data_IF_510765009166
#
_entry.id   IF_510765009166
#
_cell.length_a   1.000
_cell.length_b   1.000
_cell.length_c   1.000
_cell.angle_alpha   90.00
_cell.angle_beta   90.00
_cell.angle_gamma   90.00
#
_symmetry.space_group_name_H-M   'P 1'
#
loop_
_entity.id
_entity.type
_entity.pdbx_description
1 polymer ?
#
# COMPACT_ATOMS: atom_id res chain seq x y z
N UNK A 1 28.57 34.94 38.60
CA UNK A 1 29.08 35.46 37.17
C UNK A 1 29.65 34.77 36.86
N UNK A 2 29.42 33.48 35.91
CA UNK A 2 29.09 33.10 34.80
C UNK A 2 29.55 33.33 33.71
N UNK A 3 29.99 31.59 33.45
CA UNK A 3 30.53 31.46 32.03
C UNK A 3 30.10 30.17 32.01
N UNK A 4 28.87 29.85 31.51
CA UNK A 4 28.16 29.08 30.84
C UNK A 4 28.72 28.75 29.61
N UNK A 5 29.98 27.71 29.29
CA UNK A 5 29.82 27.45 28.15
C UNK A 5 29.39 26.86 27.60
N UNK A 6 28.87 27.17 26.38
CA UNK A 6 27.20 26.36 25.73
C UNK A 6 27.28 25.59 24.72
N UNK A 7 27.06 24.42 24.89
CA UNK A 7 27.22 23.06 24.35
C UNK A 7 26.25 23.30 23.07
N UNK A 8 27.15 23.68 21.75
CA UNK A 8 26.32 23.29 20.54
C UNK A 8 26.53 22.19 20.36
N UNK A 9 25.51 21.50 19.63
CA UNK A 9 25.32 19.65 19.15
C UNK A 9 26.76 20.03 18.27
N UNK A 10 27.32 18.94 18.39
CA UNK A 10 28.20 18.59 17.33
C UNK A 10 27.04 18.19 16.28
N UNK A 11 26.92 18.82 14.46
CA UNK A 11 26.31 18.07 14.35
C UNK A 11 27.21 16.96 13.55
N UNK A 12 27.09 15.91 13.71
CA UNK A 12 27.13 14.64 13.08
C UNK A 12 26.06 14.09 11.38
N UNK A 13 26.65 14.82 11.05
CA UNK A 13 26.27 14.29 9.45
C UNK A 13 25.96 12.74 8.97
N UNK A 14 24.95 12.32 9.22
CA UNK A 14 24.74 10.89 9.02
C UNK A 14 25.56 10.23 8.28
N UNK A 15 26.43 9.90 8.89
CA UNK A 15 27.35 8.84 8.10
C UNK A 15 27.17 7.82 6.91
N UNK A 16 26.79 8.11 5.96
CA UNK A 16 26.24 7.70 4.85
C UNK A 16 27.17 6.00 4.64
N UNK A 17 25.92 5.08 5.27
CA UNK A 17 25.67 3.95 4.74
C UNK A 17 27.07 3.24 4.37
N UNK A 18 27.81 2.77 4.99
CA UNK A 18 28.28 1.33 5.07
C UNK A 18 27.89 0.66 4.91
N UNK A 19 27.99 0.69 3.45
CA UNK A 19 26.72 -0.91 2.77
C UNK A 19 27.85 -1.91 2.43
N UNK A 20 27.50 -2.77 3.44
CA UNK A 20 27.63 -4.23 3.62
C UNK A 20 29.31 -4.41 3.22
N UNK A 21 30.43 -4.34 3.48
CA UNK A 21 31.59 -4.32 3.04
C UNK A 21 31.86 -5.85 3.00
N UNK A 22 31.42 -6.61 2.93
CA UNK A 22 32.11 -8.04 2.87
C UNK A 22 33.05 -7.82 2.33
N UNK A 23 34.12 -8.34 2.36
CA UNK A 23 35.59 -8.39 1.95
C UNK A 23 35.25 -9.95 0.87
N UNK A 24 35.65 -8.81 -0.67
CA UNK A 24 35.77 -10.26 -1.84
C UNK A 24 35.88 -11.23 -1.81
N UNK A 25 36.95 -11.85 -0.57
CA UNK A 25 37.14 -12.91 -0.07
C UNK A 25 35.90 -13.87 0.16
N UNK A 26 35.24 -13.78 0.97
CA UNK A 26 34.05 -14.35 1.42
C UNK A 26 33.26 -14.55 0.20
N UNK A 27 32.77 -13.25 -1.14
CA UNK A 27 31.91 -14.02 -1.83
C UNK A 27 32.97 -14.73 -3.23
N UNK A 28 34.49 -14.67 -3.09
CA UNK A 28 35.19 -15.75 -4.07
C UNK A 28 35.09 -16.78 -3.37
N UNK A 29 34.88 -17.04 -1.73
CA UNK A 29 34.61 -18.12 -1.10
C UNK A 29 33.33 -19.07 -1.23
N UNK A 30 32.46 -18.31 -0.99
CA UNK A 30 30.72 -18.58 -1.23
C UNK A 30 30.72 -19.32 -3.03
N UNK A 31 31.29 -18.41 -3.81
CA UNK A 31 31.13 -18.91 -5.17
C UNK A 31 31.95 -20.43 -5.56
N UNK A 32 33.04 -19.91 -4.56
CA UNK A 32 33.81 -21.33 -4.93
C UNK A 32 33.49 -22.66 -4.40
N UNK A 33 32.71 -22.42 -3.27
CA UNK A 33 32.34 -23.72 -2.37
C UNK A 33 31.14 -24.13 -3.18
N UNK A 34 30.33 -23.06 -3.49
CA UNK A 34 28.87 -23.77 -4.31
C UNK A 34 29.59 -23.84 -5.75
N UNK A 35 30.51 -23.81 -6.25
CA UNK A 35 31.02 -24.27 -7.36
C UNK A 35 31.42 -25.77 -7.35
N UNK A 36 31.95 -25.76 -5.81
CA UNK A 36 32.84 -27.17 -5.95
C UNK A 36 31.50 -28.46 -5.66
N UNK A 37 30.38 -27.46 -4.64
CA UNK A 37 28.94 -28.40 -4.51
C UNK A 37 28.63 -28.61 -5.51
N UNK A 38 28.66 -27.82 -6.80
CA UNK A 38 27.59 -28.43 -8.14
C UNK A 38 28.67 -29.52 -8.92
N UNK A 39 29.91 -29.12 -9.01
CA UNK A 39 31.03 -29.86 -9.50
C UNK A 39 31.25 -31.68 -9.10
N UNK A 40 31.03 -31.57 -7.88
CA UNK A 40 30.72 -32.66 -6.93
C UNK A 40 29.46 -33.18 -7.10
N UNK A 41 28.59 -32.69 -7.19
CA UNK A 41 26.87 -33.56 -7.32
C UNK A 41 26.93 -34.29 -9.13
N UNK A 42 27.42 -33.44 -9.70
CA UNK A 42 27.32 -33.61 -11.13
C UNK A 42 28.19 -34.63 -11.14
N UNK A 43 29.69 -34.63 -10.61
CA UNK A 43 30.47 -36.12 -11.03
C UNK A 43 29.84 -37.46 -9.83
N UNK A 44 29.04 -37.13 -8.93
CA UNK A 44 28.29 -38.12 -8.47
C UNK A 44 27.10 -38.98 -8.91
N UNK A 45 26.64 -38.00 -10.09
CA UNK A 45 25.34 -38.32 -10.32
C UNK A 45 26.11 -39.23 -11.81
N UNK A 46 26.87 -38.43 -12.45
CA UNK A 46 27.88 -39.63 -13.83
C UNK A 46 28.43 -40.38 -13.47
N UNK A 47 28.85 -40.54 -12.01
CA UNK A 47 29.37 -41.72 -11.24
C UNK A 47 28.84 -42.69 -10.77
N UNK A 48 27.01 -42.58 -10.47
CA UNK A 48 25.91 -43.23 -10.33
C UNK A 48 25.22 -43.83 -11.17
N UNK A 49 25.29 -43.08 -12.51
CA UNK A 49 24.60 -43.36 -13.61
C UNK A 49 25.65 -44.02 -14.21
N UNK A 50 27.07 -44.34 -14.40
CA UNK A 50 27.94 -45.33 -15.30
C UNK A 50 27.71 -46.92 -13.89
N UNK A 51 27.65 -46.68 -12.91
CA UNK A 51 28.10 -47.85 -11.51
C UNK A 51 26.48 -48.86 -11.47
N UNK A 52 25.20 -48.00 -11.58
CA UNK A 52 24.05 -48.23 -11.61
C UNK A 52 23.16 -47.70 -12.72
N UNK A 53 24.07 -48.19 -14.02
CA UNK A 53 22.92 -47.74 -15.05
C UNK A 53 21.03 -47.76 -15.23
N UNK A 54 21.23 -49.41 -14.61
CA UNK A 54 19.55 -50.12 -14.93
C UNK A 54 18.76 -49.38 -13.42
N UNK A 55 19.21 -49.00 -12.84
CA UNK A 55 18.33 -48.47 -11.34
C UNK A 55 18.05 -46.83 -11.64
N UNK A 56 19.07 -46.14 -12.65
CA UNK A 56 19.48 -44.87 -13.33
C UNK A 56 17.85 -44.60 -14.38
N UNK A 57 17.91 -45.64 -14.98
CA UNK A 57 16.99 -45.74 -15.87
C UNK A 57 15.21 -45.99 -15.55
N UNK A 58 15.19 -47.13 -14.19
CA UNK A 58 14.27 -47.13 -14.27
C UNK A 58 13.38 -46.10 -13.08
N UNK A 59 14.43 -45.08 -12.38
CA UNK A 59 14.29 -43.82 -11.37
C UNK A 59 13.97 -42.95 -12.48
N UNK A 60 14.40 -42.39 -13.97
CA UNK A 60 14.53 -41.55 -14.68
C UNK A 60 12.60 -41.76 -15.89
N UNK A 61 12.77 -43.13 -15.63
CA UNK A 61 11.36 -43.54 -16.58
C UNK A 61 10.23 -42.89 -15.72
N UNK A 62 9.95 -43.34 -14.06
CA UNK A 62 8.99 -42.76 -13.05
C UNK A 62 8.91 -41.13 -12.64
N UNK A 63 10.18 -40.84 -12.65
CA UNK A 63 10.28 -39.23 -12.94
C UNK A 63 9.87 -38.40 -14.18
N UNK A 64 9.32 -39.08 -15.14
CA UNK A 64 9.14 -38.50 -16.62
C UNK A 64 7.78 -38.46 -16.35
N UNK A 65 7.08 -40.22 -16.40
CA UNK A 65 5.74 -40.31 -16.02
C UNK A 65 5.25 -39.29 -14.90
N UNK A 66 5.55 -39.14 -13.56
CA UNK A 66 5.58 -38.09 -12.55
C UNK A 66 5.04 -36.63 -13.32
N UNK A 67 6.29 -36.28 -13.73
CA UNK A 67 6.47 -34.78 -14.44
C UNK A 67 5.07 -34.38 -15.19
N UNK A 68 5.32 -36.37 -16.23
CA UNK A 68 4.41 -35.65 -17.29
C UNK A 68 2.90 -35.42 -16.57
N UNK A 69 2.37 -36.16 -15.85
CA UNK A 69 0.78 -35.88 -14.80
C UNK A 69 0.80 -34.72 -14.48
N UNK A 70 1.97 -33.87 -13.58
CA UNK A 70 2.43 -33.31 -13.21
C UNK A 70 2.45 -31.95 -14.05
N UNK A 71 2.93 -32.19 -15.23
CA UNK A 71 2.81 -30.76 -16.54
C UNK A 71 1.16 -31.17 -16.74
N UNK A 72 0.68 -32.13 -16.73
CA UNK A 72 -0.66 -32.05 -17.00
C UNK A 72 -1.89 -31.23 -16.31
N UNK A 73 -2.04 -31.34 -14.99
CA UNK A 73 -2.27 -30.93 -13.51
C UNK A 73 -2.39 -29.48 -13.73
N UNK A 74 -1.09 -28.83 -13.68
CA UNK A 74 -0.59 -27.57 -14.17
C UNK A 74 -1.05 -26.70 -15.32
N UNK A 75 -1.19 -27.31 -16.69
CA UNK A 75 -2.13 -27.13 -17.24
C UNK A 75 -3.69 -26.65 -16.84
N UNK A 76 -3.93 -27.66 -16.54
CA UNK A 76 -5.19 -27.39 -15.73
C UNK A 76 -5.72 -26.41 -14.55
N UNK A 77 -4.71 -25.81 -13.94
CA UNK A 77 -4.04 -25.11 -12.91
C UNK A 77 -4.19 -23.78 -13.94
N UNK A 78 -3.45 -23.88 -14.91
CA UNK A 78 -3.36 -22.52 -15.76
C UNK A 78 -4.45 -22.21 -16.42
N UNK A 79 -5.02 -23.03 -16.69
CA UNK A 79 -6.63 -22.87 -17.52
C UNK A 79 -7.79 -21.81 -16.22
N UNK A 80 -7.25 -22.51 -15.06
CA UNK A 80 -8.28 -22.09 -13.82
C UNK A 80 -7.83 -21.02 -13.51
N UNK A 81 -6.62 -20.04 -13.83
CA UNK A 81 -6.10 -19.14 -13.36
C UNK A 81 -6.67 -17.82 -14.41
N UNK A 82 -6.42 -18.17 -15.65
CA UNK A 82 -7.27 -17.39 -17.01
C UNK A 82 -8.37 -17.36 -16.61
N UNK A 83 -9.56 -18.65 -16.36
CA UNK A 83 -10.67 -17.69 -16.05
C UNK A 83 -10.88 -17.18 -14.87
N UNK A 84 -10.09 -17.26 -13.89
CA UNK A 84 -10.20 -16.46 -12.86
C UNK A 84 -9.88 -15.01 -13.04
N UNK A 85 -8.91 -14.82 -14.23
CA UNK A 85 -8.39 -13.57 -14.36
C UNK A 85 -9.43 -12.73 -15.23
N UNK A 86 -10.02 -13.93 -16.36
CA UNK A 86 -11.32 -13.35 -16.80
C UNK A 86 -12.61 -13.11 -16.20
N UNK A 87 -13.24 -13.47 -15.30
CA UNK A 87 -14.13 -13.21 -14.40
C UNK A 87 -13.88 -12.34 -13.58
N UNK A 88 -12.53 -11.79 -13.21
CA UNK A 88 -12.26 -10.80 -12.30
C UNK A 88 -12.45 -9.55 -13.39
N UNK A 89 -11.61 -9.61 -13.89
CA UNK A 89 -11.80 -8.26 -15.52
C UNK A 89 -13.50 -8.00 -15.80
N UNK A 90 -14.15 -9.00 -16.08
CA UNK A 90 -15.44 -8.62 -16.54
C UNK A 90 -16.39 -8.50 -15.23
N UNK A 91 -16.35 -8.49 -13.77
CA UNK A 91 -16.65 -7.43 -12.91
C UNK A 91 -16.06 -6.34 -12.72
N UNK A 92 -14.84 -6.16 -12.98
CA UNK A 92 -14.65 -5.18 -12.68
C UNK A 92 -15.17 -4.16 -14.00
N UNK A 93 -15.57 -4.52 -15.67
CA UNK A 93 -15.67 -4.13 -16.24
C UNK A 93 -17.57 -3.38 -16.04
N UNK A 94 -18.24 -4.84 -15.76
CA UNK A 94 -19.61 -4.50 -15.60
C UNK A 94 -19.80 -4.43 -14.40
N UNK A 95 -19.43 -4.52 -13.58
CA UNK A 95 -20.09 -4.10 -12.01
C UNK A 95 -19.52 -2.46 -11.30
N UNK A 96 -18.25 -3.03 -10.95
CA UNK A 96 -17.43 -1.70 -10.73
C UNK A 96 -17.25 -0.68 -10.85
N UNK A 97 -16.75 -0.32 -12.59
CA UNK A 97 -17.29 0.74 -13.07
C UNK A 97 -18.30 1.90 -13.09
N UNK A 98 -19.28 0.94 -13.38
CA UNK A 98 -20.63 1.63 -13.52
C UNK A 98 -20.96 2.37 -11.87
N UNK A 99 -19.90 1.61 -11.39
CA UNK A 99 -20.49 1.61 -9.59
C UNK A 99 -19.64 3.31 -9.23
N UNK A 100 -18.48 3.35 -9.98
CA UNK A 100 -17.81 4.71 -9.78
C UNK A 100 -17.68 5.62 -10.45
N UNK A 101 -18.98 5.54 -11.64
CA UNK A 101 -19.56 6.56 -12.63
C UNK A 101 -20.52 6.94 -12.14
N UNK A 102 -21.55 6.21 -11.43
CA UNK A 102 -22.72 6.49 -10.62
C UNK A 102 -21.97 7.64 -9.33
N UNK A 103 -21.14 6.81 -8.89
CA UNK A 103 -20.62 7.59 -7.74
C UNK A 103 -20.26 9.47 -7.95
N UNK A 104 -19.17 9.38 -8.80
CA UNK A 104 -19.16 10.57 -9.46
C UNK A 104 -20.41 11.42 -9.61
N UNK A 105 -21.03 11.05 -10.37
CA UNK A 105 -22.68 11.69 -10.55
C UNK A 105 -23.16 12.18 -9.22
N UNK A 106 -22.76 11.22 -8.17
CA UNK A 106 -23.54 11.63 -6.78
C UNK A 106 -22.94 12.49 -5.92
N UNK A 107 -21.40 12.54 -6.52
CA UNK A 107 -20.93 13.50 -5.77
C UNK A 107 -21.07 14.94 -6.37
N UNK A 108 -21.29 15.11 -7.79
CA UNK A 108 -21.96 16.15 -8.05
C UNK A 108 -23.50 16.37 -7.75
N UNK A 109 -23.75 15.82 -8.10
CA UNK A 109 -25.63 15.94 -7.26
C UNK A 109 -25.25 16.72 -5.85
N UNK A 110 -24.88 16.22 -5.28
CA UNK A 110 -24.22 16.19 -3.54
C UNK A 110 -24.28 17.22 -3.44
N UNK A 111 -23.13 17.96 -4.40
CA UNK A 111 -22.37 19.42 -4.13
C UNK A 111 -23.31 20.44 -4.39
N UNK A 112 -24.20 19.90 -5.75
CA UNK A 112 -25.61 21.04 -6.18
C UNK A 112 -26.44 21.13 -5.17
N UNK A 113 -26.81 20.11 -4.23
CA UNK A 113 -27.93 20.10 -3.64
C UNK A 113 -27.50 20.73 -2.26
N UNK A 114 -25.87 20.23 -1.73
CA UNK A 114 -25.66 21.25 -1.03
C UNK A 114 -25.54 23.01 -0.92
N UNK A 115 -24.86 23.22 -2.31
CA UNK A 115 -25.25 24.79 -2.73
C UNK A 115 -26.81 25.16 -2.78
N UNK A 116 -27.48 24.32 -3.07
CA UNK A 116 -28.95 25.00 -3.49
C UNK A 116 -29.51 24.88 -2.07
N UNK A 117 -29.31 24.44 -1.27
CA UNK A 117 -29.27 24.73 0.15
C UNK A 117 -28.81 25.46 0.60
N UNK A 118 -27.26 25.60 0.72
CA UNK A 118 -27.11 26.26 1.17
C UNK A 118 -27.58 28.09 0.83
N UNK A 119 -27.19 28.62 -0.75
CA UNK A 119 -28.07 29.40 -1.18
C UNK A 119 -29.24 29.96 -0.95
N UNK A 120 -30.77 28.63 -1.00
CA UNK A 120 -31.75 29.01 -1.10
C UNK A 120 -32.26 29.27 0.18
N UNK A 121 -31.72 28.28 1.60
CA UNK A 121 -32.23 28.11 2.61
C UNK A 121 -31.43 28.41 3.75
N UNK A 122 -30.11 28.40 3.53
CA UNK A 122 -29.22 28.38 4.91
C UNK A 122 -28.84 30.31 5.12
N UNK A 123 -28.69 30.49 3.82
CA UNK A 123 -28.51 32.10 3.71
C UNK A 123 -29.62 33.09 4.04
N UNK A 124 -31.04 32.94 3.72
CA UNK A 124 -31.95 33.99 4.00
C UNK A 124 -32.39 33.51 5.47
N UNK A 125 -32.33 32.07 5.80
CA UNK A 125 -32.48 32.48 7.72
C UNK A 125 -31.12 32.68 8.42
N UNK A 126 -30.38 32.86 7.77
CA UNK A 126 -28.99 33.25 8.23
C UNK A 126 -28.93 35.04 8.62
N UNK A 127 -29.72 35.62 7.87
CA UNK A 127 -29.48 36.56 7.39
C UNK A 127 -30.97 37.47 8.21
N UNK A 128 -32.09 36.57 7.93
CA UNK A 128 -32.91 37.19 9.46
C UNK A 128 -32.96 36.93 10.76
N UNK A 129 -32.27 35.48 11.12
CA UNK A 129 -31.30 36.23 12.18
C UNK A 129 -30.82 36.95 12.46
N UNK A 130 -29.52 37.21 11.89
CA UNK A 130 -29.05 38.54 12.28
C UNK A 130 -29.55 39.88 11.62
N UNK A 131 -30.73 39.76 11.08
CA UNK A 131 -31.44 41.07 11.71
C UNK A 131 -32.16 41.73 12.65
N UNK A 132 -32.36 40.38 13.27
CA UNK A 132 -33.72 40.06 14.89
C UNK A 132 -32.48 40.20 15.83
N UNK A 133 -31.15 40.07 15.71
CA UNK A 133 -29.93 39.81 16.99
C UNK A 133 -29.91 41.20 16.47
N UNK A 134 -29.32 41.65 15.41
CA UNK A 134 -29.28 43.20 15.77
C UNK A 134 -29.93 44.25 15.87
N UNK A 135 -31.26 43.68 15.65
CA UNK A 135 -32.30 44.78 16.19
C UNK A 135 -32.35 45.07 17.66
N UNK A 136 -32.16 43.48 18.56
CA UNK A 136 -32.00 43.29 19.51
C UNK A 136 -31.00 43.96 20.52
N UNK A 137 -29.67 43.76 19.34
CA UNK A 137 -28.86 43.97 20.50
C UNK A 137 -28.69 46.00 20.07
N UNK A 138 -29.67 46.77 19.15
CA UNK A 138 -29.51 48.19 19.14
C UNK A 138 -30.28 48.13 19.97
N UNK A 139 -31.45 47.75 20.40
CA UNK A 139 -32.46 47.78 21.36
C UNK A 139 -32.04 48.08 22.70
N UNK A 140 -30.98 46.72 23.41
CA UNK A 140 -30.77 46.95 24.58
C UNK A 140 -29.38 48.08 24.49
N UNK A 141 -28.73 48.06 23.48
CA UNK A 141 -27.92 49.18 23.46
C UNK A 141 -28.49 51.02 23.86
N UNK A 142 -29.27 50.64 23.11
CA UNK A 142 -30.12 52.27 23.19
C UNK A 142 -31.20 52.50 24.79
N UNK A 143 -32.11 51.41 24.90
CA UNK A 143 -32.48 51.40 26.16
C UNK A 143 -31.92 50.61 27.87
N UNK A 144 -30.74 49.90 27.48
CA UNK A 144 -30.13 49.18 28.58
C UNK A 144 -29.71 49.91 29.66
N UNK A 145 -30.19 49.59 30.81
CA UNK A 145 -29.36 50.22 31.65
C UNK A 145 -27.41 50.18 32.11
N UNK A 146 -26.58 50.85 31.57
CA UNK A 146 -25.28 50.50 31.47
C UNK A 146 -24.90 49.71 33.20
N UNK A 147 -25.79 49.67 34.18
CA UNK A 147 -25.21 50.07 35.44
C UNK A 147 -24.80 48.39 36.59
N UNK A 148 -24.86 47.14 35.49
CA UNK A 148 -24.98 46.22 35.98
C UNK A 148 -23.75 45.42 35.66
N UNK A 149 -22.73 45.60 35.17
CA UNK A 149 -21.53 45.20 34.65
C UNK A 149 -20.30 45.22 35.25
N UNK A 150 -20.49 45.14 36.93
CA UNK A 150 -19.28 45.21 37.84
C UNK A 150 -19.22 43.62 38.51
N UNK A 151 -17.96 42.95 37.81
CA UNK A 151 -17.58 42.10 38.67
C UNK A 151 -17.59 41.76 40.04
N UNK A 152 -17.77 40.88 40.98
CA UNK A 152 -17.43 40.93 42.39
C UNK A 152 -16.31 40.19 42.35
#
# INVERSE_FOLDING_TARGET
MDSRIVSTPSGTVPEQKKLISVKPIYIVLAVSVALLLLVGSVWGIVWLARTQAATVEAVRDVLLIALAIESCLFGIVLLFMLLTIVRLVNMLEFEIKPILEKTNETVGTIRGTTTFVSKNVVKPVTEARVHVAGIRRAFKALFGNPRNNLPR
#
